data_IF_370371634571
#
_entry.id   IF_370371634571
#
_cell.length_a   1.000
_cell.length_b   1.000
_cell.length_c   1.000
_cell.angle_alpha   90.00
_cell.angle_beta   90.00
_cell.angle_gamma   90.00
#
_symmetry.space_group_name_H-M   'P 1'
#
loop_
_entity.id
_entity.type
_entity.pdbx_description
1 polymer ?
#
# COMPACT_ATOMS: atom_id res chain seq x y z
N UNK A 1 -4.97 -1.54 48.02
CA UNK A 1 -2.97 -1.55 47.40
C UNK A 1 -2.80 -2.35 46.20
N UNK A 2 -3.18 -1.85 44.79
CA UNK A 2 -1.74 -1.05 44.05
C UNK A 2 -1.18 -2.13 43.04
N UNK A 3 -1.28 -3.36 42.37
CA UNK A 3 -0.41 -3.96 41.37
C UNK A 3 -0.60 -2.92 40.02
N UNK A 4 0.49 -1.86 40.24
CA UNK A 4 1.01 -0.88 39.16
C UNK A 4 0.91 -1.49 38.05
N UNK A 5 0.53 -0.83 36.23
CA UNK A 5 1.21 -0.85 35.30
C UNK A 5 2.10 -1.87 34.99
N UNK A 6 1.90 -2.66 33.88
CA UNK A 6 2.68 -2.24 32.82
C UNK A 6 1.78 -2.81 31.58
N UNK A 7 1.92 -1.79 31.08
CA UNK A 7 1.77 -1.38 29.30
C UNK A 7 2.95 -2.19 28.78
N UNK A 8 3.10 -3.04 28.43
CA UNK A 8 3.76 -3.63 27.09
C UNK A 8 3.16 -3.12 25.73
N UNK A 9 3.33 -2.34 25.59
CA UNK A 9 3.19 -1.71 24.09
C UNK A 9 3.68 -2.70 22.99
N UNK A 10 3.19 -3.66 22.21
CA UNK A 10 3.90 -4.02 21.29
C UNK A 10 4.18 -3.20 20.40
N UNK A 11 5.50 -2.49 20.31
CA UNK A 11 6.30 -2.09 19.41
C UNK A 11 6.05 -2.64 17.77
N UNK A 12 4.86 -1.64 17.14
CA UNK A 12 4.80 -2.24 15.96
C UNK A 12 6.12 -2.05 14.59
N UNK A 13 6.26 -3.49 15.00
CA UNK A 13 8.06 -3.28 13.66
C UNK A 13 7.77 -4.56 12.56
N UNK A 14 6.14 -4.12 11.70
CA UNK A 14 5.98 -4.36 10.90
C UNK A 14 5.67 -3.44 9.62
N UNK A 15 6.54 -2.88 9.44
CA UNK A 15 6.66 -1.75 8.14
C UNK A 15 7.60 -1.92 7.08
N UNK A 16 8.24 -3.01 6.88
CA UNK A 16 9.11 -2.70 5.90
C UNK A 16 9.13 -3.66 4.83
N UNK A 17 7.38 -4.43 4.74
CA UNK A 17 7.10 -5.03 3.85
C UNK A 17 6.50 -3.71 2.95
N UNK A 18 7.57 -3.26 1.63
CA UNK A 18 7.35 -2.15 1.32
C UNK A 18 7.22 -2.31 0.04
N UNK A 19 7.32 -1.81 -0.84
CA UNK A 19 6.78 -1.50 -2.46
C UNK A 19 7.83 -2.06 -3.00
N UNK A 20 8.93 -2.44 -2.21
CA UNK A 20 9.87 -3.66 -2.81
C UNK A 20 9.26 -5.32 -3.15
N UNK A 21 8.30 -5.28 -3.44
CA UNK A 21 7.35 -7.05 -3.93
C UNK A 21 6.88 -6.25 -5.30
N UNK A 22 6.64 -4.72 -5.23
CA UNK A 22 5.89 -4.22 -6.68
C UNK A 22 7.08 -3.65 -7.72
N UNK A 23 6.44 -4.52 -8.87
CA UNK A 23 7.84 -4.54 -9.72
C UNK A 23 7.91 -2.92 -9.80
N UNK A 24 9.11 -2.11 -10.28
CA UNK A 24 9.77 -1.43 -10.59
C UNK A 24 8.55 -0.37 -11.95
N UNK A 25 8.36 -1.52 -12.39
CA UNK A 25 7.11 -0.42 -13.91
C UNK A 25 6.06 -0.02 -13.54
N UNK A 26 5.17 -0.60 -12.16
CA UNK A 26 4.08 -0.16 -11.64
C UNK A 26 4.45 1.08 -10.54
N UNK A 27 5.81 1.54 -9.92
CA UNK A 27 6.32 2.53 -9.17
C UNK A 27 5.48 4.01 -9.49
N UNK A 28 6.01 4.40 -10.73
CA UNK A 28 5.84 5.58 -11.13
C UNK A 28 3.77 5.86 -11.74
N UNK A 29 3.15 4.76 -12.20
CA UNK A 29 2.25 4.55 -11.88
C UNK A 29 1.24 4.73 -10.92
N UNK A 30 1.71 3.94 -9.89
CA UNK A 30 1.11 4.27 -8.12
C UNK A 30 0.88 5.74 -7.93
N UNK A 31 2.31 6.22 -7.93
CA UNK A 31 2.74 7.34 -7.07
C UNK A 31 2.06 8.42 -7.82
N UNK A 32 1.93 8.53 -9.27
CA UNK A 32 1.63 9.40 -9.89
C UNK A 32 -0.59 9.56 -9.61
N UNK A 33 -0.92 8.12 -8.88
CA UNK A 33 -2.13 8.12 -9.06
C UNK A 33 -2.52 8.52 -8.02
N UNK A 34 -1.90 7.98 -6.80
CA UNK A 34 -1.55 8.28 -5.00
C UNK A 34 -1.50 10.03 -5.35
N UNK A 35 -0.84 10.58 -6.00
CA UNK A 35 -0.82 12.30 -5.91
C UNK A 35 -2.07 12.73 -6.32
N UNK A 36 -2.72 12.14 -7.46
CA UNK A 36 -3.78 12.59 -8.28
C UNK A 36 -5.23 12.29 -7.37
N UNK A 37 -5.28 11.12 -6.99
CA UNK A 37 -6.60 10.50 -6.03
C UNK A 37 -6.67 10.69 -5.05
N UNK A 38 -5.80 10.97 -4.27
CA UNK A 38 -5.35 11.00 -3.03
C UNK A 38 -4.62 11.75 -2.53
N UNK A 39 -5.08 12.51 -0.69
CA UNK A 39 -3.79 13.18 -0.03
C UNK A 39 -2.99 12.56 0.48
N UNK A 40 -2.62 11.11 0.42
CA UNK A 40 -1.65 10.16 0.68
C UNK A 40 -0.32 10.54 0.42
N UNK A 41 0.92 10.37 0.92
CA UNK A 41 2.17 10.66 0.70
C UNK A 41 2.05 8.96 0.54
N UNK A 42 2.51 8.99 -0.73
CA UNK A 42 3.28 7.22 -1.81
C UNK A 42 3.65 6.58 -0.68
N UNK A 43 4.40 6.90 0.22
CA UNK A 43 5.49 6.30 1.38
C UNK A 43 4.33 5.60 2.47
N UNK A 44 3.07 6.32 2.46
CA UNK A 44 2.08 5.84 3.71
C UNK A 44 1.10 4.75 3.31
N UNK A 45 1.47 3.83 3.51
CA UNK A 45 0.76 2.40 3.10
C UNK A 45 -0.52 2.42 3.79
N UNK A 46 -0.26 2.95 5.15
CA UNK A 46 -1.53 3.13 5.93
C UNK A 46 -2.93 3.72 5.15
N UNK A 47 -2.17 4.91 4.58
CA UNK A 47 -3.42 5.83 4.01
C UNK A 47 -3.72 5.33 2.49
N UNK A 48 -2.21 5.21 1.69
CA UNK A 48 -2.71 4.33 0.23
C UNK A 48 -3.84 3.08 0.29
N UNK A 49 -3.69 2.21 1.50
CA UNK A 49 -3.95 1.01 1.29
C UNK A 49 -5.40 1.14 2.22
N UNK A 50 -5.95 2.31 2.17
CA UNK A 50 -7.37 2.37 2.67
C UNK A 50 -8.16 1.92 1.63
N UNK A 51 -9.12 1.17 1.88
CA UNK A 51 -10.14 0.71 0.76
C UNK A 51 -10.52 1.66 -0.04
N UNK A 52 -11.13 2.74 0.40
CA UNK A 52 -11.31 3.94 -0.54
C UNK A 52 -10.08 4.66 -1.65
N UNK A 53 -8.85 4.63 -1.22
CA UNK A 53 -7.80 5.33 -1.39
C UNK A 53 -7.08 4.03 -2.68
N UNK A 54 -7.05 3.37 -2.30
CA UNK A 54 -6.68 1.70 -2.85
C UNK A 54 -7.51 1.76 -4.23
N UNK A 55 -8.91 1.66 -4.06
CA UNK A 55 -9.79 1.35 -5.33
C UNK A 55 -9.69 2.62 -6.02
N UNK A 56 -9.32 4.00 -5.65
CA UNK A 56 -9.35 5.11 -6.60
C UNK A 56 -8.25 4.61 -7.15
N UNK A 57 -6.92 4.47 -6.68
CA UNK A 57 -5.69 4.26 -7.34
C UNK A 57 -5.55 3.31 -8.11
N UNK A 58 -5.87 2.42 -7.66
CA UNK A 58 -5.68 1.60 -8.56
C UNK A 58 -6.74 1.10 -10.01
N UNK A 59 -7.65 1.74 -10.20
CA UNK A 59 -8.51 1.94 -11.06
C UNK A 59 -8.07 3.08 -11.96
N UNK A 60 -7.34 3.83 -11.43
CA UNK A 60 -6.68 5.36 -12.22
C UNK A 60 -5.50 4.55 -12.69
N UNK A 61 -4.27 3.87 -12.09
CA UNK A 61 -3.24 3.30 -12.22
C UNK A 61 -3.00 2.20 -12.99
N UNK A 62 -4.69 1.67 -13.15
CA UNK A 62 -4.46 0.39 -14.34
C UNK A 62 -4.50 0.43 -15.75
N UNK A 63 -4.49 1.66 -16.26
CA UNK A 63 -4.58 2.31 -17.35
C UNK A 63 -2.67 1.97 -17.71
N UNK A 64 -2.46 2.79 -16.69
CA UNK A 64 -0.73 3.20 -16.53
C UNK A 64 -0.20 1.65 -16.62
N UNK A 65 -0.30 0.78 -15.42
CA UNK A 65 0.18 -0.12 -15.06
C UNK A 65 0.06 -1.46 -16.57
N UNK A 66 -1.22 -1.41 -16.84
CA UNK A 66 -1.12 -2.38 -18.10
C UNK A 66 -0.38 -1.72 -19.56
N UNK A 67 -0.12 -0.53 -20.01
CA UNK A 67 0.79 -0.02 -20.82
C UNK A 67 2.63 -0.30 -20.05
N UNK A 68 2.79 0.10 -19.00
CA UNK A 68 4.15 0.25 -17.90
C UNK A 68 4.78 -1.37 -18.31
N UNK A 69 3.98 -2.18 -17.69
CA UNK A 69 4.27 -3.71 -17.19
C UNK A 69 3.87 -4.63 -18.25
N UNK A 70 3.16 -4.15 -19.26
CA UNK A 70 2.43 -5.41 -19.54
C UNK A 70 1.95 -6.37 -19.86
N UNK A 71 2.54 -7.84 -19.71
CA UNK A 71 1.92 -8.98 -19.50
C UNK A 71 2.09 -9.19 -18.08
N UNK A 72 2.68 -8.84 -17.47
CA UNK A 72 2.88 -8.51 -15.92
C UNK A 72 1.95 -7.88 -15.09
N UNK A 73 1.20 -7.22 -15.55
CA UNK A 73 0.22 -5.68 -14.69
C UNK A 73 -0.65 -6.38 -14.32
N UNK A 74 -1.25 -7.84 -14.23
CA UNK A 74 -2.25 -9.18 -13.61
C UNK A 74 -1.19 -9.38 -12.45
N UNK A 75 -0.46 -9.29 -12.30
CA UNK A 75 0.29 -10.11 -11.24
C UNK A 75 0.82 -9.09 -10.41
N UNK A 76 1.18 -7.83 -11.12
CA UNK A 76 1.43 -6.68 -10.04
C UNK A 76 0.40 -6.27 -9.49
N UNK A 77 -0.67 -5.92 -10.22
CA UNK A 77 -2.43 -5.73 -9.13
C UNK A 77 -2.41 -6.55 -8.25
N UNK A 78 -2.44 -8.15 -8.25
CA UNK A 78 -2.31 -9.39 -7.69
C UNK A 78 -1.66 -8.51 -5.95
N UNK A 79 -0.27 -8.80 -6.14
CA UNK A 79 0.95 -8.33 -5.21
C UNK A 79 0.14 -6.63 -4.62
N UNK A 80 0.12 -5.79 -5.42
CA UNK A 80 -0.27 -5.03 -4.82
C UNK A 80 -1.18 -4.75 -3.71
N UNK A 81 -2.75 -5.08 -4.44
CA UNK A 81 -3.75 -5.63 -3.23
C UNK A 81 -3.64 -6.80 -2.16
N UNK A 82 -2.65 -7.52 -2.48
CA UNK A 82 -2.02 -8.24 -1.27
C UNK A 82 -1.24 -7.67 -0.47
N UNK A 83 -0.63 -7.24 -0.69
CA UNK A 83 0.33 -5.90 0.50
C UNK A 83 -0.85 -4.94 1.12
N UNK A 84 -1.30 -4.27 0.21
CA UNK A 84 -2.32 -3.48 0.90
C UNK A 84 -3.36 -4.60 2.03
N UNK A 85 -3.75 -5.58 1.67
CA UNK A 85 -4.35 -6.45 2.74
C UNK A 85 -3.61 -7.00 4.06
N UNK A 86 -2.24 -6.83 3.88
CA UNK A 86 -1.07 -6.86 4.99
C UNK A 86 -0.68 -5.75 5.45
N UNK A 87 -0.80 -4.53 4.99
CA UNK A 87 -0.86 -3.00 5.66
C UNK A 87 -2.04 -3.10 6.13
N UNK A 88 -3.10 -2.91 5.87
CA UNK A 88 -4.58 -2.34 6.37
C UNK A 88 -5.06 -3.06 7.75
N UNK A 89 -4.40 -4.79 7.76
CA UNK A 89 -4.63 -5.38 9.67
C UNK A 89 -3.87 -4.95 10.29
N UNK A 90 -2.81 -3.78 10.18
CA UNK A 90 -1.75 -3.78 11.08
C UNK A 90 -2.36 -2.29 11.81
N UNK A 91 -2.83 -2.14 13.47
CA UNK A 91 -3.71 -1.19 14.03
C UNK A 91 -2.20 -0.38 14.13
#
# INVERSE_FOLDING_TARGET
>A
MKFILLALLAAAAVQAQTLKDIPPCAIPCLEGSIKRKTSCSPRDLKCVCKSQNFNKIRNDAAGCIIHACGNRAGEVLDKTTKLSSSSSSLP
#
